data_IF_169491440962
#
_entry.id   IF_169491440962
#
_cell.length_a   1.000
_cell.length_b   1.000
_cell.length_c   1.000
_cell.angle_alpha   90.00
_cell.angle_beta   90.00
_cell.angle_gamma   90.00
#
_symmetry.space_group_name_H-M   'P 1'
#
loop_
_entity.id
_entity.type
_entity.pdbx_description
1 polymer ?
#
# COMPACT_ATOMS: atom_id res chain seq x y z
N UNK A 1 -22.07 24.46 -20.40
CA UNK A 1 -21.82 25.09 -18.80
C UNK A 1 -21.95 23.58 -17.78
N UNK A 2 -21.08 22.96 -18.18
CA UNK A 2 -20.34 22.07 -17.26
C UNK A 2 -18.85 21.78 -16.76
N UNK A 3 -18.01 22.73 -17.44
CA UNK A 3 -16.87 22.87 -17.12
C UNK A 3 -16.49 23.41 -15.70
N UNK A 4 -17.56 25.05 -15.27
CA UNK A 4 -17.61 25.27 -14.42
C UNK A 4 -17.53 24.85 -12.93
N UNK A 5 -18.33 23.74 -13.23
CA UNK A 5 -19.46 22.65 -11.95
C UNK A 5 -17.67 21.55 -11.28
N UNK A 6 -17.37 21.53 -12.73
CA UNK A 6 -16.32 19.99 -11.87
C UNK A 6 -14.82 20.80 -11.48
N UNK A 7 -14.99 22.67 -11.78
CA UNK A 7 -13.76 22.50 -10.69
C UNK A 7 -14.25 23.34 -9.53
N UNK A 8 -15.47 23.51 -9.19
CA UNK A 8 -16.07 23.28 -7.87
C UNK A 8 -16.14 22.52 -6.96
N UNK A 9 -16.48 21.32 -7.44
CA UNK A 9 -15.74 20.02 -6.98
C UNK A 9 -14.71 19.65 -6.40
N UNK A 10 -13.68 19.90 -7.44
CA UNK A 10 -11.99 19.99 -6.51
C UNK A 10 -11.96 20.88 -5.20
N UNK A 11 -11.95 20.24 -4.46
CA UNK A 11 -11.43 20.47 -3.38
C UNK A 11 -13.22 20.72 -2.15
N UNK A 12 -13.84 20.37 -2.85
CA UNK A 12 -15.30 19.55 -2.16
C UNK A 12 -15.55 18.24 -1.49
N UNK A 13 -15.56 17.96 -0.22
CA UNK A 13 -15.86 16.91 0.32
C UNK A 13 -17.25 16.52 0.58
N UNK A 14 -17.76 15.93 -0.62
CA UNK A 14 -18.95 15.61 -1.60
C UNK A 14 -18.63 13.65 -1.53
N UNK A 15 -19.82 13.38 -0.58
CA UNK A 15 -20.12 12.12 -0.11
C UNK A 15 -19.91 10.91 -1.15
N UNK A 16 -19.59 10.95 -2.40
CA UNK A 16 -19.84 10.59 -3.30
C UNK A 16 -18.25 9.65 -3.42
N UNK A 17 -18.10 8.57 -2.66
CA UNK A 17 -16.89 7.44 -2.40
C UNK A 17 -17.07 6.86 -3.90
N UNK A 18 -16.14 7.59 -4.47
CA UNK A 18 -15.77 6.80 -5.78
C UNK A 18 -15.58 5.27 -5.46
N UNK A 19 -16.26 4.27 -6.13
CA UNK A 19 -16.30 2.85 -5.31
C UNK A 19 -14.54 2.49 -6.14
N UNK A 20 -14.13 3.06 -7.18
CA UNK A 20 -12.89 2.58 -7.42
C UNK A 20 -11.61 3.23 -6.82
N UNK A 21 -11.54 4.06 -5.96
CA UNK A 21 -10.30 4.52 -4.74
C UNK A 21 -10.75 3.93 -3.88
N UNK A 22 -11.90 3.23 -3.68
CA UNK A 22 -11.66 2.49 -2.07
C UNK A 22 -11.04 0.87 -2.74
N UNK A 23 -11.62 0.62 -4.03
CA UNK A 23 -11.23 -0.96 -4.81
C UNK A 23 -9.72 -0.48 -4.42
N UNK A 24 -8.87 0.53 -5.07
CA UNK A 24 -7.39 0.86 -5.26
C UNK A 24 -7.00 0.42 -3.73
N UNK A 25 -7.71 0.74 -3.17
CA UNK A 25 -7.19 1.06 -1.33
C UNK A 25 -7.28 0.01 -0.74
N UNK A 26 -8.26 -1.32 -1.00
CA UNK A 26 -8.44 -2.28 -0.49
C UNK A 26 -7.05 -3.13 -1.49
N UNK A 27 -7.27 -3.17 -2.53
CA UNK A 27 -5.61 -3.81 -3.25
C UNK A 27 -4.87 -3.17 -2.66
N UNK A 28 -4.04 -2.12 -2.10
CA UNK A 28 -2.80 -1.55 -1.55
C UNK A 28 -2.88 -2.67 -0.49
N UNK A 29 -3.77 -2.90 0.50
CA UNK A 29 -3.85 -3.10 1.65
C UNK A 29 -3.32 -4.36 1.37
N UNK A 30 -3.90 -5.04 0.81
CA UNK A 30 -4.14 -6.67 0.43
C UNK A 30 -2.94 -6.73 -0.13
N UNK A 31 -1.96 -5.67 -0.93
CA UNK A 31 -0.66 -6.26 -1.40
C UNK A 31 0.55 -6.03 -0.27
N UNK A 32 0.12 -4.92 0.30
CA UNK A 32 1.17 -5.05 1.70
C UNK A 32 0.99 -6.16 3.05
N UNK A 33 -0.17 -6.77 2.81
CA UNK A 33 -0.45 -7.97 3.68
C UNK A 33 0.29 -9.24 2.96
N UNK A 34 0.00 -9.49 1.62
CA UNK A 34 1.07 -10.11 0.49
C UNK A 34 2.58 -10.18 0.70
N UNK A 35 3.07 -8.74 0.45
CA UNK A 35 4.34 -8.45 1.05
C UNK A 35 4.98 -8.75 2.13
N UNK A 36 3.94 -8.70 3.44
CA UNK A 36 4.46 -9.08 4.86
C UNK A 36 4.83 -10.73 4.94
N UNK A 37 3.87 -11.51 4.02
CA UNK A 37 3.83 -12.82 4.15
C UNK A 37 4.92 -13.22 3.28
N UNK A 38 5.04 -12.87 2.25
CA UNK A 38 6.29 -13.01 1.36
C UNK A 38 7.83 -12.83 2.31
N UNK A 39 8.10 -11.90 3.13
CA UNK A 39 8.82 -11.82 3.45
C UNK A 39 9.38 -12.12 5.00
N UNK A 40 8.21 -13.27 5.78
CA UNK A 40 8.13 -13.98 6.35
C UNK A 40 8.76 -15.07 5.92
N UNK A 41 8.02 -15.57 4.80
CA UNK A 41 8.64 -17.28 4.33
C UNK A 41 9.82 -17.12 3.09
N UNK A 42 10.01 -15.98 2.74
CA UNK A 42 11.43 -15.34 2.28
C UNK A 42 12.76 -15.69 3.40
N UNK A 43 12.26 -15.27 4.60
CA UNK A 43 13.36 -15.41 5.96
C UNK A 43 13.28 -16.54 6.47
N UNK A 44 12.29 -17.36 6.58
CA UNK A 44 11.88 -19.14 7.19
C UNK A 44 12.83 -19.84 5.89
N UNK A 45 13.17 -19.44 4.63
CA UNK A 45 13.68 -20.21 3.42
C UNK A 45 15.38 -19.84 3.93
N UNK A 46 15.86 -19.01 4.75
CA UNK A 46 17.02 -18.80 5.46
C UNK A 46 17.45 -17.48 3.93
N UNK A 47 16.79 -16.62 3.63
CA UNK A 47 17.06 -15.61 3.45
C UNK A 47 17.55 -14.43 3.82
N UNK A 48 17.91 -13.90 3.30
CA UNK A 48 18.19 -11.71 4.25
C UNK A 48 17.57 -11.00 4.19
N UNK A 49 16.88 -10.15 4.81
CA UNK A 49 16.27 -8.99 4.60
C UNK A 49 17.25 -7.72 4.12
N UNK A 50 17.20 -7.22 3.25
CA UNK A 50 18.39 -5.98 2.62
C UNK A 50 17.43 -4.71 2.91
N UNK A 51 16.57 -4.78 3.36
CA UNK A 51 16.14 -3.51 4.35
C UNK A 51 16.20 -3.29 6.00
N UNK A 52 17.14 -2.18 5.88
CA UNK A 52 17.69 -2.29 7.51
C UNK A 52 16.09 -2.26 8.19
N UNK A 53 15.20 -1.36 7.51
CA UNK A 53 13.89 -0.99 8.38
C UNK A 53 13.27 -1.99 8.74
N UNK A 54 12.85 -3.39 7.75
CA UNK A 54 12.43 -4.06 8.07
C UNK A 54 13.45 -5.44 8.90
N UNK A 55 14.29 -5.02 8.83
CA UNK A 55 15.09 -6.16 9.62
C UNK A 55 14.81 -5.58 11.02
N UNK A 56 15.35 -4.63 11.53
CA UNK A 56 14.89 -3.86 13.07
C UNK A 56 13.26 -4.01 13.25
N UNK A 57 12.73 -3.82 12.48
CA UNK A 57 11.10 -4.42 12.93
C UNK A 57 11.03 -5.57 13.28
N UNK A 58 11.57 -7.07 12.34
CA UNK A 58 11.69 -8.04 13.04
C UNK A 58 12.39 -8.99 13.89
N UNK A 59 13.45 -7.64 14.14
CA UNK A 59 14.17 -8.40 15.85
C UNK A 59 13.91 -7.78 16.97
N UNK A 60 12.45 -6.68 16.55
CA UNK A 60 11.68 -6.54 17.65
C UNK A 60 10.22 -7.88 17.48
N UNK A 61 10.20 -8.38 16.96
CA UNK A 61 9.04 -9.35 16.65
C UNK A 61 8.44 -9.44 15.35
N UNK A 62 7.86 -11.29 15.14
CA UNK A 62 7.44 -11.03 13.54
C UNK A 62 6.00 -10.16 13.43
N UNK A 63 5.61 -10.42 14.54
CA UNK A 63 4.17 -9.60 14.45
C UNK A 63 3.81 -8.01 14.70
N UNK A 64 5.38 -7.83 15.37
CA UNK A 64 5.55 -6.26 15.34
C UNK A 64 6.12 -5.79 14.05
N UNK A 65 6.63 -6.44 13.27
CA UNK A 65 6.83 -6.44 11.95
C UNK A 65 5.23 -6.18 10.69
N UNK A 66 4.51 -7.16 11.11
CA UNK A 66 3.19 -6.96 10.40
C UNK A 66 2.33 -6.22 10.68
N UNK A 67 2.21 -6.01 12.16
CA UNK A 67 1.33 -4.91 12.94
C UNK A 67 1.71 -3.28 12.39
N UNK A 68 3.12 -2.71 12.59
CA UNK A 68 3.43 -1.89 12.54
C UNK A 68 3.88 -1.16 11.06
N UNK A 69 3.88 -2.37 10.19
CA UNK A 69 3.99 -1.83 8.87
C UNK A 69 2.06 -2.19 8.38
N UNK A 70 1.72 -2.80 9.00
CA UNK A 70 0.01 -2.62 8.47
C UNK A 70 -0.96 -1.54 8.93
N UNK A 71 -0.38 -0.81 10.22
CA UNK A 71 -0.69 0.49 10.73
C UNK A 71 -0.35 1.32 10.15
N UNK A 72 0.94 1.74 9.53
CA UNK A 72 1.72 2.88 8.81
C UNK A 72 0.79 3.28 7.39
N UNK A 73 0.56 1.76 6.86
CA UNK A 73 -0.37 1.79 5.23
C UNK A 73 -1.48 2.49 5.48
N UNK A 74 -2.60 1.62 6.82
CA UNK A 74 -3.87 1.83 7.17
C UNK A 74 -3.68 3.37 7.03
N UNK A 75 -2.87 3.89 7.92
CA UNK A 75 -3.07 5.64 8.62
C UNK A 75 -2.98 6.42 6.59
N UNK A 76 -1.36 5.84 6.06
CA UNK A 76 -1.27 6.42 4.69
C UNK A 76 -2.59 6.59 4.01
N UNK A 77 -2.96 5.08 3.99
CA UNK A 77 -4.00 4.92 3.28
C UNK A 77 -5.27 6.05 3.32
N UNK A 78 -5.25 5.66 4.63
CA UNK A 78 -6.51 7.10 5.25
C UNK A 78 -6.62 8.21 4.98
N UNK A 79 -5.43 8.79 5.07
CA UNK A 79 -4.86 10.31 4.36
C UNK A 79 -5.46 10.55 3.17
N UNK A 80 -5.18 9.70 2.61
CA UNK A 80 -4.86 9.66 0.97
C UNK A 80 -6.41 9.39 0.52
N UNK A 81 -7.44 8.78 1.25
CA UNK A 81 -8.66 8.65 0.57
C UNK A 81 -9.21 9.75 1.63
N UNK A 82 -9.56 10.12 2.44
CA UNK A 82 -9.64 11.66 2.82
C UNK A 82 -9.47 12.91 1.94
N UNK A 83 -8.20 12.88 1.33
CA UNK A 83 -7.67 14.17 0.22
C UNK A 83 -7.99 13.34 -0.94
N UNK A 84 -8.59 12.88 -1.16
CA UNK A 84 -8.89 11.92 -2.92
C UNK A 84 -9.21 13.21 -3.54
N UNK A 85 -10.16 14.35 -3.29
CA UNK A 85 -10.52 15.03 -3.99
C UNK A 85 -9.33 16.16 -4.65
N UNK A 86 -7.92 16.57 -3.75
CA UNK A 86 -6.89 16.60 -4.55
C UNK A 86 -6.06 15.66 -5.48
N UNK A 87 -6.24 16.29 -6.45
CA UNK A 87 -4.92 15.89 -7.53
C UNK A 87 -3.83 14.85 -7.06
N UNK A 88 -3.32 15.47 -6.20
CA UNK A 88 -2.06 14.60 -5.80
C UNK A 88 -1.97 13.50 -4.83
N UNK A 89 -3.62 13.55 -3.77
CA UNK A 89 -3.49 12.17 -3.35
C UNK A 89 -4.06 11.38 -4.18
N UNK A 90 -4.89 11.68 -5.74
CA UNK A 90 -4.85 10.35 -6.65
C UNK A 90 -3.55 9.84 -6.89
N UNK A 91 -2.93 10.82 -7.07
CA UNK A 91 -1.94 10.45 -8.13
C UNK A 91 -0.73 9.25 -6.86
N UNK A 92 -1.06 9.98 -5.33
CA UNK A 92 -0.35 8.91 -4.65
C UNK A 92 -1.04 7.71 -4.55
N UNK A 93 -2.27 7.93 -4.37
CA UNK A 93 -2.76 6.35 -4.73
C UNK A 93 -2.25 5.14 -5.44
N UNK A 94 -2.47 6.01 -6.92
CA UNK A 94 -2.14 5.26 -7.94
C UNK A 94 -0.38 4.87 -8.18
N UNK A 95 0.03 5.63 -7.49
CA UNK A 95 1.79 5.32 -7.30
C UNK A 95 1.77 4.22 -6.34
N UNK A 96 1.42 4.33 -5.05
CA UNK A 96 1.33 3.41 -4.04
C UNK A 96 0.51 2.21 -4.58
N UNK A 97 -0.68 1.63 -5.50
CA UNK A 97 -0.87 0.59 -5.60
C UNK A 97 0.03 0.17 -6.88
N UNK A 98 0.92 0.75 -8.13
CA UNK A 98 1.88 0.52 -9.01
C UNK A 98 3.34 0.04 -8.16
N UNK A 99 3.77 0.29 -7.07
CA UNK A 99 4.54 0.45 -6.06
C UNK A 99 4.29 -1.19 -5.28
N UNK A 100 3.43 -1.18 -4.83
CA UNK A 100 3.21 -2.24 -4.14
C UNK A 100 2.96 -3.86 -5.09
N UNK A 101 2.40 -3.32 -6.39
CA UNK A 101 2.13 -4.70 -7.49
C UNK A 101 3.70 -4.75 -7.47
N UNK A 102 4.70 -4.06 -8.22
CA UNK A 102 5.93 -4.76 -8.31
C UNK A 102 6.45 -4.88 -7.53
N UNK A 103 6.49 -4.65 -6.20
CA UNK A 103 7.24 -5.28 -4.86
C UNK A 103 6.82 -6.53 -5.00
N UNK A 104 5.47 -6.99 -5.05
CA UNK A 104 4.82 -8.28 -4.23
C UNK A 104 5.30 -9.22 -5.95
N UNK A 105 4.93 -8.31 -7.26
CA UNK A 105 5.97 -9.13 -8.05
C UNK A 105 7.09 -9.93 -7.96
N UNK A 106 7.69 -8.98 -7.79
CA UNK A 106 9.56 -9.16 -7.00
C UNK A 106 9.79 -10.13 -6.32
N UNK A 107 8.64 -10.15 -5.00
CA UNK A 107 8.56 -11.13 -3.74
C UNK A 107 8.15 -12.70 -4.81
N UNK A 108 7.08 -12.66 -5.82
CA UNK A 108 6.78 -14.07 -6.26
C UNK A 108 8.10 -14.70 -7.43
N UNK A 109 8.85 -13.20 -7.95
CA UNK A 109 9.88 -13.77 -8.71
C UNK A 109 10.79 -14.71 -8.01
N UNK A 110 11.09 -14.16 -6.68
CA UNK A 110 12.16 -14.70 -5.99
C UNK A 110 11.34 -15.69 -4.72
N UNK A 111 10.34 -16.05 -4.42
CA UNK A 111 9.50 -17.30 -4.21
C UNK A 111 9.92 -18.29 -5.73
N UNK A 112 9.72 -18.32 -6.39
CA UNK A 112 9.59 -19.01 -7.56
C UNK A 112 11.07 -19.53 -8.16
N UNK A 113 12.40 -18.36 -7.39
CA UNK A 113 13.32 -18.95 -7.58
C UNK A 113 14.34 -19.79 -6.42
N UNK A 114 13.53 -19.78 -5.70
CA UNK A 114 13.85 -20.71 -4.21
C UNK A 114 12.94 -22.34 -3.97
N UNK A 115 12.46 -22.41 -5.06
CA UNK A 115 11.70 -23.55 -4.82
C UNK A 115 11.67 -24.21 -6.45
#
# INVERSE_FOLDING_TARGET
>A
MNVRRQAELEGSFIDRYSGRMFIVAIWIATMNIGDSFFTLVHLQAGGIELNPVAQLLLEAGRWDFVFVKSFLIGVALTVLIVHKNFSLARIGLWTAAGTYTLLVGYHLLLFKAQF
#
